data_IF_963375682299
#
_entry.id   IF_963375682299
#
_cell.length_a   1.000
_cell.length_b   1.000
_cell.length_c   1.000
_cell.angle_alpha   90.00
_cell.angle_beta   90.00
_cell.angle_gamma   90.00
#
_symmetry.space_group_name_H-M   'P 1'
#
loop_
_entity.id
_entity.type
_entity.pdbx_description
1 polymer ?
#
# COMPACT_ATOMS: atom_id res chain seq x y z
N UNK A 1 -2.41 55.10 2.35
CA UNK A 1 -1.30 53.97 2.20
C UNK A 1 -1.85 52.79 2.52
N UNK A 2 -2.47 52.82 4.06
CA UNK A 2 -2.77 51.38 4.53
C UNK A 2 -3.88 50.63 4.19
N UNK A 3 -5.06 50.98 3.30
CA UNK A 3 -5.69 49.86 2.98
C UNK A 3 -5.27 48.96 1.66
N UNK A 4 -4.12 49.80 0.95
CA UNK A 4 -3.60 49.38 -0.19
C UNK A 4 -2.61 48.10 0.27
N UNK A 5 -1.74 48.26 2.24
CA UNK A 5 -1.21 47.14 2.49
C UNK A 5 -1.98 46.13 3.30
N UNK A 6 -3.31 46.78 3.58
CA UNK A 6 -4.34 45.94 4.42
C UNK A 6 -4.83 44.70 2.71
N UNK A 7 -4.96 45.05 1.75
CA UNK A 7 -5.38 44.29 0.25
C UNK A 7 -4.58 43.23 -0.06
N UNK A 8 -3.23 43.43 0.06
CA UNK A 8 -2.11 42.67 -0.14
C UNK A 8 -2.04 41.48 0.96
N UNK A 9 -2.10 42.22 1.45
CA UNK A 9 -1.79 40.94 2.72
C UNK A 9 -3.18 40.49 2.42
N UNK A 10 -4.08 40.49 2.28
CA UNK A 10 -5.42 39.60 2.39
C UNK A 10 -5.62 38.46 1.08
N UNK A 11 -4.71 39.23 0.26
CA UNK A 11 -4.71 38.27 -1.21
C UNK A 11 -3.71 37.47 -1.00
N UNK A 12 -2.63 37.82 0.10
CA UNK A 12 -1.39 36.60 0.61
C UNK A 12 -1.54 35.42 1.37
N UNK A 13 -3.08 35.75 2.30
CA UNK A 13 -3.48 35.23 3.18
C UNK A 13 -4.63 34.13 2.43
N UNK A 14 -5.35 34.33 1.71
CA UNK A 14 -6.45 33.87 0.53
C UNK A 14 -5.69 32.83 -0.33
N UNK A 15 -4.07 33.42 -0.91
CA UNK A 15 -3.39 32.79 -1.69
C UNK A 15 -2.85 31.03 -0.74
N UNK A 16 -2.22 31.57 0.22
CA UNK A 16 -1.81 30.70 1.73
C UNK A 16 -2.38 29.41 1.68
N UNK A 17 -4.04 29.99 1.79
CA UNK A 17 -4.57 28.92 2.35
C UNK A 17 -5.68 28.29 0.86
N UNK A 18 -5.52 28.47 -0.14
CA UNK A 18 -5.77 27.79 -1.04
C UNK A 18 -5.00 26.94 -1.57
N UNK A 19 -3.11 27.30 -1.43
CA UNK A 19 -2.27 25.85 -1.53
C UNK A 19 -1.87 25.30 -0.23
N UNK A 20 -2.49 25.43 1.09
CA UNK A 20 -2.69 24.33 2.12
C UNK A 20 -3.89 23.45 2.15
N UNK A 21 -5.11 24.27 1.44
CA UNK A 21 -5.91 23.12 0.85
C UNK A 21 -5.57 22.11 -0.53
N UNK A 22 -4.35 22.34 -1.48
CA UNK A 22 -4.63 22.12 -2.53
C UNK A 22 -3.29 20.81 -1.86
N UNK A 23 -2.44 21.40 -1.44
CA UNK A 23 -1.55 20.57 -0.31
C UNK A 23 -2.39 19.29 0.43
N UNK A 24 -3.18 19.78 1.32
CA UNK A 24 -4.03 18.94 1.64
C UNK A 24 -4.32 17.62 0.92
N UNK A 25 -5.35 18.01 -0.11
CA UNK A 25 -5.92 17.38 -1.37
C UNK A 25 -4.86 16.30 -1.94
N UNK A 26 -3.87 16.92 -2.59
CA UNK A 26 -2.25 16.12 -2.73
C UNK A 26 -1.95 15.19 -1.75
N UNK A 27 -1.98 15.59 -0.62
CA UNK A 27 -0.97 15.01 0.15
C UNK A 27 -2.60 13.59 0.79
N UNK A 28 -3.85 14.06 0.65
CA UNK A 28 -4.73 12.83 0.86
C UNK A 28 -5.31 11.67 -0.31
N UNK A 29 -4.84 12.40 -1.69
CA UNK A 29 -4.73 11.78 -2.71
C UNK A 29 -3.38 10.29 -2.33
N UNK A 30 -2.75 10.87 -1.60
CA UNK A 30 -0.87 10.11 -1.45
C UNK A 30 -1.28 9.52 -0.28
N UNK A 31 -2.24 9.82 0.07
CA UNK A 31 -2.29 9.53 1.50
C UNK A 31 -3.25 7.55 1.49
N UNK A 32 -2.62 7.01 0.38
CA UNK A 32 -2.72 6.05 0.60
C UNK A 32 -1.41 5.33 1.43
N UNK A 33 -1.75 5.41 2.98
CA UNK A 33 -1.57 4.46 4.07
C UNK A 33 -0.05 4.40 4.02
N UNK A 34 0.91 5.27 4.17
CA UNK A 34 2.50 4.96 4.47
C UNK A 34 2.51 4.32 5.98
N UNK A 35 1.19 3.46 6.03
CA UNK A 35 1.43 2.64 7.17
C UNK A 35 2.53 1.77 6.87
N UNK A 36 4.05 2.06 6.96
CA UNK A 36 4.86 0.54 7.81
C UNK A 36 4.97 -0.32 6.63
N UNK A 37 5.42 -0.37 6.04
CA UNK A 37 5.60 -1.27 4.56
C UNK A 37 5.51 -2.92 5.52
N UNK A 38 4.31 -3.23 5.68
CA UNK A 38 4.46 -4.07 7.14
C UNK A 38 4.56 -5.46 5.43
N UNK A 39 5.38 -6.65 6.27
CA UNK A 39 6.21 -7.45 5.58
C UNK A 39 4.63 -8.26 4.66
N UNK A 40 3.74 -8.26 5.36
CA UNK A 40 2.35 -8.49 4.51
C UNK A 40 1.65 -7.84 3.46
N UNK A 41 1.74 -6.62 3.42
CA UNK A 41 1.76 -5.37 2.19
C UNK A 41 2.22 -5.98 0.98
N UNK A 42 3.78 -6.43 1.30
CA UNK A 42 4.76 -7.14 0.42
C UNK A 42 4.03 -8.06 -0.34
N UNK A 43 3.81 -9.00 0.56
CA UNK A 43 2.99 -10.13 0.12
C UNK A 43 2.31 -10.51 -0.63
N UNK A 44 1.12 -9.10 -0.21
CA UNK A 44 -0.25 -8.85 -0.72
C UNK A 44 -0.03 -8.32 -2.09
N UNK A 45 1.01 -7.57 -2.45
CA UNK A 45 1.34 -6.84 -3.76
C UNK A 45 2.00 -7.84 -4.54
N UNK A 46 2.52 -8.80 -4.12
CA UNK A 46 3.61 -9.91 -4.75
C UNK A 46 2.80 -11.07 -5.21
N UNK A 47 1.08 -11.29 -4.83
CA UNK A 47 0.20 -11.93 -5.28
C UNK A 47 -0.46 -11.82 -6.23
N UNK A 48 -1.19 -10.66 -5.56
CA UNK A 48 -1.85 -9.35 -6.84
C UNK A 48 -1.12 -9.48 -8.08
N UNK A 49 0.00 -8.82 -8.01
CA UNK A 49 1.55 -8.83 -9.23
C UNK A 49 0.66 -10.18 -10.22
N UNK A 50 0.98 -10.98 -9.31
CA UNK A 50 1.26 -12.59 -10.31
C UNK A 50 0.04 -12.86 -10.51
N UNK A 51 -1.06 -12.78 -9.80
CA UNK A 51 -2.33 -12.75 -10.29
C UNK A 51 -2.82 -14.48 -9.79
N UNK A 52 -2.17 -15.00 -9.91
CA UNK A 52 -2.10 -16.93 -9.11
C UNK A 52 -1.74 -16.98 -7.60
N UNK A 53 -1.97 -18.26 -7.14
CA UNK A 53 -1.43 -18.46 -6.07
C UNK A 53 -0.07 -19.10 -6.37
N UNK A 54 0.58 -18.76 -5.16
CA UNK A 54 2.20 -18.75 -5.33
C UNK A 54 2.32 -19.67 -4.21
N UNK A 55 4.27 -20.00 -4.48
CA UNK A 55 4.48 -21.34 -3.21
C UNK A 55 5.37 -20.02 -2.31
N UNK A 56 5.60 -20.05 -1.30
CA UNK A 56 5.77 -19.43 -0.30
C UNK A 56 7.75 -18.68 -0.18
N UNK A 57 8.22 -20.20 -1.47
CA UNK A 57 9.82 -20.19 -1.69
C UNK A 57 9.26 -19.15 -2.77
N UNK A 58 8.37 -18.88 -3.62
CA UNK A 58 8.47 -17.86 -4.58
C UNK A 58 8.68 -16.50 -4.66
N UNK A 59 7.04 -16.54 -3.58
CA UNK A 59 7.39 -15.18 -2.31
C UNK A 59 8.24 -14.78 -1.95
N UNK A 60 9.21 -15.32 -1.34
CA UNK A 60 10.52 -14.92 -0.52
C UNK A 60 11.33 -14.33 -1.75
N UNK A 61 11.14 -15.10 -2.82
CA UNK A 61 12.21 -14.56 -3.60
C UNK A 61 12.09 -13.80 -4.88
N UNK A 62 10.28 -13.42 -5.07
CA UNK A 62 10.10 -12.47 -5.05
C UNK A 62 10.28 -11.13 -4.50
N UNK A 63 10.10 -10.94 -3.25
CA UNK A 63 10.17 -9.98 -2.55
C UNK A 63 11.68 -9.25 -2.09
N UNK A 64 12.20 -10.68 -1.93
CA UNK A 64 13.98 -10.07 -2.17
C UNK A 64 14.12 -9.68 -3.38
N UNK A 65 13.53 -9.88 -4.73
CA UNK A 65 14.20 -9.01 -6.23
C UNK A 65 13.40 -8.39 -5.81
N UNK A 66 12.42 -7.51 -5.82
CA UNK A 66 11.44 -6.57 -5.85
C UNK A 66 11.60 -5.36 -5.01
N UNK A 67 11.81 -5.98 -3.60
CA UNK A 67 11.20 -4.66 -2.43
C UNK A 67 12.63 -5.33 -1.66
N UNK A 68 13.72 -6.24 -1.87
CA UNK A 68 15.12 -6.15 -1.20
C UNK A 68 15.11 -6.47 -0.19
N UNK A 69 13.79 -7.36 0.26
CA UNK A 69 13.04 -7.47 1.86
C UNK A 69 13.82 -9.22 1.89
N UNK A 70 14.66 -9.30 2.94
CA UNK A 70 14.55 -10.20 3.46
C UNK A 70 13.64 -11.26 4.64
N UNK A 71 12.56 -12.19 3.71
CA UNK A 71 11.14 -12.74 4.71
C UNK A 71 12.00 -13.97 5.03
N UNK A 72 11.64 -14.34 6.32
CA UNK A 72 11.49 -15.83 6.64
C UNK A 72 10.79 -16.45 6.92
N UNK A 73 10.57 -17.54 6.22
CA UNK A 73 9.81 -18.91 5.76
C UNK A 73 8.76 -18.92 6.91
N UNK A 74 9.38 -19.21 8.41
CA UNK A 74 8.14 -19.82 9.12
C UNK A 74 7.65 -18.63 9.58
N UNK A 75 8.15 -17.25 9.85
CA UNK A 75 7.89 -15.96 9.92
C UNK A 75 6.59 -15.64 9.07
N UNK A 76 6.67 -16.10 7.87
CA UNK A 76 5.75 -15.43 6.74
C UNK A 76 3.99 -16.62 6.60
N UNK A 77 4.40 -17.28 6.97
CA UNK A 77 3.64 -18.76 6.94
C UNK A 77 2.41 -18.74 8.18
N UNK A 78 3.48 -18.35 9.47
CA UNK A 78 2.61 -17.95 10.45
C UNK A 78 1.46 -16.38 10.41
N UNK A 79 2.36 -15.67 9.73
CA UNK A 79 1.63 -14.42 9.46
C UNK A 79 0.72 -14.60 8.64
N UNK A 80 1.15 -15.24 7.44
CA UNK A 80 -0.55 -15.41 5.86
C UNK A 80 -1.63 -16.44 6.76
N UNK A 81 -1.10 -17.40 7.94
CA UNK A 81 -2.11 -18.28 8.44
C UNK A 81 -2.62 -17.53 9.69
N UNK A 82 -1.99 -16.34 10.03
CA UNK A 82 -3.04 -15.57 11.50
C UNK A 82 -3.56 -14.61 10.65
N UNK A 83 -3.58 -14.63 9.30
CA UNK A 83 -4.55 -13.37 8.78
C UNK A 83 -5.85 -14.17 7.40
N UNK A 84 -5.29 -15.31 7.70
CA UNK A 84 -6.75 -16.26 7.17
C UNK A 84 -7.36 -16.93 8.01
N UNK A 85 -6.67 -16.87 9.72
CA UNK A 85 -7.63 -17.51 10.74
C UNK A 85 -8.44 -16.38 11.13
N UNK A 86 -8.11 -14.74 10.83
CA UNK A 86 -8.60 -13.56 11.14
C UNK A 86 -9.73 -13.01 10.09
N UNK A 87 -10.35 -14.06 9.10
CA UNK A 87 -11.19 -14.23 7.94
C UNK A 87 -10.66 -13.45 7.10
N UNK A 88 -9.37 -12.75 6.84
CA UNK A 88 -8.90 -11.62 5.87
C UNK A 88 -8.42 -12.31 4.50
N UNK A 89 -7.71 -11.53 3.56
CA UNK A 89 -7.84 -11.27 2.19
C UNK A 89 -6.67 -12.28 1.64
N UNK A 90 -6.43 -13.48 2.61
CA UNK A 90 -5.29 -14.69 1.82
C UNK A 90 -6.55 -16.13 2.15
N UNK A 91 -6.21 -16.71 1.16
CA UNK A 91 -6.36 -17.77 1.21
C UNK A 91 -6.14 -19.30 0.81
N UNK A 92 -5.63 -20.28 1.54
CA UNK A 92 -4.81 -20.95 1.34
C UNK A 92 -5.16 -22.46 0.77
N UNK A 93 -4.75 -22.71 -0.91
CA UNK A 93 -4.79 -23.58 -2.08
C UNK A 93 -4.27 -24.81 -1.81
N UNK A 94 -3.58 -24.78 -1.18
CA UNK A 94 -2.60 -25.97 -1.40
C UNK A 94 -1.36 -26.06 -0.20
N UNK A 95 -0.42 -26.81 0.29
CA UNK A 95 0.61 -27.09 1.09
C UNK A 95 1.60 -25.93 0.84
N UNK A 96 1.89 -24.89 1.84
CA UNK A 96 2.57 -23.88 1.13
C UNK A 96 2.71 -22.82 0.17
N UNK A 97 1.10 -23.46 0.16
CA UNK A 97 0.76 -22.21 -1.56
C UNK A 97 -0.41 -21.43 -0.42
N UNK A 98 -0.19 -20.01 -1.33
CA UNK A 98 -1.07 -18.65 -0.69
C UNK A 98 -1.61 -17.95 -2.08
N UNK A 99 -2.78 -17.91 -1.98
CA UNK A 99 -3.77 -17.03 -2.89
C UNK A 99 -3.81 -15.67 -2.08
N UNK A 100 -4.95 -14.64 -2.90
CA UNK A 100 -5.68 -13.83 -2.36
C UNK A 100 -6.99 -14.03 -2.79
N UNK A 101 -8.08 -13.33 -1.87
CA UNK A 101 -9.60 -14.02 -2.01
C UNK A 101 -9.85 -13.17 -2.96
N UNK A 102 -9.77 -12.35 -3.16
CA UNK A 102 -9.49 -11.29 -4.72
C UNK A 102 -8.23 -10.65 -5.09
N UNK A 103 -8.19 -11.25 -6.42
CA UNK A 103 -7.20 -9.90 -7.04
C UNK A 103 -7.71 -9.59 -7.64
N UNK A 104 -6.98 -7.89 -7.87
CA UNK A 104 -7.36 -6.77 -8.37
C UNK A 104 -7.33 -7.58 -9.73
N UNK A 105 -7.77 -8.09 -10.48
CA UNK A 105 -7.93 -8.50 -11.90
C UNK A 105 -7.27 -6.90 -12.60
N UNK A 106 -6.50 -6.79 -12.90
CA UNK A 106 -5.64 -5.64 -14.18
C UNK A 106 -6.45 -6.38 -15.26
N UNK A 107 -7.55 -5.62 -14.97
CA UNK A 107 -7.90 -5.80 -17.04
C UNK A 107 -6.91 -5.34 -18.09
N UNK A 108 -5.98 -5.68 -18.09
CA UNK A 108 -4.90 -5.01 -19.29
C UNK A 108 -5.80 -4.66 -20.78
N UNK A 109 -6.04 -3.39 -21.16
CA UNK A 109 -7.06 -2.61 -22.44
C UNK A 109 -6.47 -3.49 -23.87
#
# INVERSE_FOLDING_TARGET
MDQFKLYLQYQKEVAQARLKVIERFQQQGTHQVVKRTSNMNIVQNILNTAGHPLHVSDIIEMALKKYQVQLNRDSLVSAILKKINAGQIFIRTAPNTFALRTYTVKEEP
#
